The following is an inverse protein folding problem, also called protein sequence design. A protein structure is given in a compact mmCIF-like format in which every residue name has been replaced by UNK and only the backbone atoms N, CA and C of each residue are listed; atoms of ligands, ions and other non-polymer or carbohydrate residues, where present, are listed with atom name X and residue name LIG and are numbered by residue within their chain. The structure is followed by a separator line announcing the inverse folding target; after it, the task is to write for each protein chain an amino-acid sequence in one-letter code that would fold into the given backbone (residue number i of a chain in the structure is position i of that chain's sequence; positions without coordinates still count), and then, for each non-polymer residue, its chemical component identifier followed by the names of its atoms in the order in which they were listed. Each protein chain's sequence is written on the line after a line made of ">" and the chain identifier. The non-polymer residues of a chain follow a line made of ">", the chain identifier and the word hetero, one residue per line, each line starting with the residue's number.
data_IF_642585282994
#
_entry.id   IF_642585282994
#
_cell.length_a   1.000
_cell.length_b   1.000
_cell.length_c   1.000
_cell.angle_alpha   90.00
_cell.angle_beta   90.00
_cell.angle_gamma   90.00
#
_symmetry.space_group_name_H-M   'P 1'
#
loop_
_entity.id
_entity.type
_entity.pdbx_description
1 polymer ?
#
# COMPACT_ATOMS: atom_id res chain seq x y z
N UNK A 1 20.16 14.28 13.93
CA UNK A 1 21.56 14.75 13.32
C UNK A 1 21.46 15.45 11.86
N UNK A 2 21.84 16.94 12.49
CA UNK A 2 21.93 17.43 11.03
C UNK A 2 22.81 16.95 9.43
N UNK A 3 22.22 17.18 8.69
CA UNK A 3 23.15 16.02 7.60
C UNK A 3 23.72 17.35 6.96
N UNK A 4 23.02 18.06 6.76
CA UNK A 4 23.55 19.33 5.48
C UNK A 4 22.78 20.88 6.03
N UNK A 5 23.71 21.92 6.11
CA UNK A 5 22.96 23.43 6.36
C UNK A 5 23.84 24.13 5.33
N UNK A 6 23.27 24.99 4.80
CA UNK A 6 23.73 25.96 3.41
C UNK A 6 22.98 27.03 3.53
N UNK A 7 23.41 28.45 3.29
CA UNK A 7 23.22 29.51 2.32
C UNK A 7 23.30 29.61 1.11
N UNK A 8 22.20 29.89 0.47
CA UNK A 8 21.94 30.21 -0.82
C UNK A 8 21.98 31.95 -1.42
N UNK A 9 22.62 32.05 -2.24
CA UNK A 9 22.97 33.67 -2.48
C UNK A 9 22.66 33.88 -3.78
N UNK A 10 21.48 34.65 -5.03
CA UNK A 10 21.94 34.78 -6.56
C UNK A 10 21.96 33.01 -6.80
N UNK A 11 20.88 32.67 -6.21
CA UNK A 11 21.01 30.59 -7.00
C UNK A 11 21.98 29.81 -6.85
N UNK A 12 23.03 30.49 -6.00
CA UNK A 12 24.74 29.97 -5.79
C UNK A 12 25.17 29.30 -4.23
N UNK A 13 25.28 28.49 -4.26
CA UNK A 13 25.39 27.80 -2.36
C UNK A 13 26.33 28.70 -2.10
N UNK A 14 26.66 29.26 -0.92
CA UNK A 14 27.91 30.00 0.09
C UNK A 14 27.91 28.72 0.98
N UNK A 15 29.07 28.57 1.36
CA UNK A 15 29.47 27.76 2.08
C UNK A 15 29.58 28.69 3.81
N UNK A 16 28.89 28.72 4.57
CA UNK A 16 28.81 29.54 5.52
C UNK A 16 29.70 28.40 6.68
N UNK A 17 30.92 29.15 7.20
CA UNK A 17 31.44 28.51 8.63
C UNK A 17 30.87 28.53 9.78
N UNK A 18 30.21 26.82 10.13
CA UNK A 18 30.49 26.84 11.40
C UNK A 18 28.73 26.31 12.32
N UNK A 19 28.25 27.56 12.70
CA UNK A 19 26.98 27.32 13.39
C UNK A 19 25.84 27.88 12.33
N UNK A 20 24.51 26.90 13.19
CA UNK A 20 23.18 27.48 12.62
C UNK A 20 22.57 28.57 13.33
N UNK A 21 23.29 29.22 14.16
CA UNK A 21 23.21 30.80 13.83
C UNK A 21 23.80 31.72 13.08
N UNK A 22 24.80 31.81 12.99
CA UNK A 22 25.29 32.15 11.55
C UNK A 22 24.57 31.76 10.63
N UNK A 23 24.30 30.80 10.21
CA UNK A 23 23.61 30.51 9.09
C UNK A 23 22.13 31.24 9.24
N UNK A 24 21.40 31.16 10.37
CA UNK A 24 20.43 31.87 10.46
C UNK A 24 20.42 33.88 9.96
N UNK A 25 21.46 33.82 10.81
CA UNK A 25 22.20 35.68 10.40
C UNK A 25 22.40 35.79 8.67
N UNK A 26 23.05 35.04 7.98
CA UNK A 26 23.37 35.34 6.72
C UNK A 26 22.40 34.76 5.47
N UNK A 27 20.89 34.23 6.20
CA UNK A 27 19.72 34.15 5.62
C UNK A 27 18.78 35.39 5.62
N UNK A 28 19.18 36.02 6.38
CA UNK A 28 18.44 37.63 6.41
C UNK A 28 18.89 38.58 5.70
N UNK A 29 19.52 38.37 5.05
CA UNK A 29 20.24 39.37 4.39
C UNK A 29 19.31 39.16 3.04
N UNK A 30 18.85 40.51 2.10
CA UNK A 30 18.21 40.01 0.66
C UNK A 30 18.50 39.55 -0.20
N UNK A 31 18.13 38.82 -0.94
CA UNK A 31 18.51 37.93 -2.01
C UNK A 31 19.17 36.57 -1.41
N UNK A 32 18.66 35.70 -0.30
CA UNK A 32 19.16 34.82 0.64
C UNK A 32 18.87 34.36 1.52
N UNK A 33 18.85 32.49 1.31
CA UNK A 33 17.79 32.20 1.70
C UNK A 33 18.99 30.54 2.51
N UNK A 34 18.33 30.41 3.51
CA UNK A 34 18.94 28.82 4.15
C UNK A 34 18.17 27.86 3.93
N UNK A 35 19.13 26.91 3.74
CA UNK A 35 18.65 25.17 3.51
C UNK A 35 19.03 24.61 4.29
N UNK A 36 18.61 23.76 5.64
CA UNK A 36 18.61 23.30 6.65
C UNK A 36 17.95 21.46 6.26
N UNK A 37 18.74 20.57 6.53
CA UNK A 37 18.68 18.98 6.08
C UNK A 37 18.93 18.45 7.72
N UNK A 38 17.62 17.86 8.40
CA UNK A 38 18.04 17.06 9.36
C UNK A 38 17.72 15.72 8.94
N UNK A 39 18.56 14.65 9.92
CA UNK A 39 17.59 12.93 9.15
C UNK A 39 17.79 12.44 10.81
N UNK A 40 16.84 11.82 11.05
CA UNK A 40 15.93 11.41 12.94
C UNK A 40 16.74 12.54 13.81
N UNK A 41 16.44 13.61 13.75
CA UNK A 41 16.89 14.48 14.39
C UNK A 41 16.47 13.99 16.44
N UNK A 42 17.38 14.44 17.32
CA UNK A 42 17.29 14.23 18.54
C UNK A 42 15.97 15.43 18.80
N UNK A 43 15.20 15.14 19.85
CA UNK A 43 14.15 16.05 20.11
C UNK A 43 15.54 17.56 20.85
N UNK A 44 16.09 17.20 21.53
CA UNK A 44 17.14 18.59 21.44
C UNK A 44 17.82 19.02 20.73
N UNK A 45 17.67 18.74 19.33
CA UNK A 45 18.80 18.58 18.08
C UNK A 45 17.67 19.45 17.30
N UNK A 46 16.40 19.17 17.02
CA UNK A 46 15.28 19.85 16.41
C UNK A 46 14.64 20.77 17.13
N UNK A 47 14.68 21.45 18.96
CA UNK A 47 14.15 21.97 19.36
C UNK A 47 15.41 23.50 19.24
N UNK A 48 16.47 22.86 19.00
CA UNK A 48 17.52 23.58 19.15
C UNK A 48 17.57 24.23 17.33
N UNK A 49 16.78 24.03 16.39
CA UNK A 49 16.78 24.40 15.13
C UNK A 49 15.38 25.53 15.09
N UNK A 50 14.59 25.13 15.91
CA UNK A 50 13.61 25.51 16.35
C UNK A 50 13.52 26.56 16.73
N UNK A 51 14.21 26.87 17.54
CA UNK A 51 14.26 28.49 18.26
C UNK A 51 15.09 29.18 17.42
N UNK A 52 15.85 28.47 16.63
CA UNK A 52 17.40 29.66 16.22
C UNK A 52 15.88 30.13 14.89
N UNK A 53 15.32 29.41 14.49
CA UNK A 53 14.46 29.97 12.70
C UNK A 53 13.56 30.02 13.40
N UNK A 54 12.95 30.22 14.91
CA UNK A 54 11.57 30.86 14.88
C UNK A 54 10.38 29.84 14.46
N UNK A 55 10.79 28.47 14.76
CA UNK A 55 9.52 27.79 14.09
C UNK A 55 8.92 27.78 15.11
N UNK A 56 7.09 27.42 14.93
CA UNK A 56 5.77 27.83 15.64
C UNK A 56 5.92 26.53 16.77
N UNK A 57 5.62 26.68 17.83
CA UNK A 57 5.99 25.44 19.03
C UNK A 57 4.88 23.94 18.71
N UNK A 58 3.45 24.30 18.12
CA UNK A 58 2.47 23.34 17.81
C UNK A 58 3.31 22.43 16.60
N UNK A 59 4.05 23.13 15.46
CA UNK A 59 5.03 22.76 14.34
C UNK A 59 6.00 21.96 15.13
N UNK A 60 6.53 22.55 15.57
CA UNK A 60 7.64 21.93 15.92
C UNK A 60 7.59 20.33 17.02
N UNK A 61 6.65 20.18 17.82
CA UNK A 61 5.91 19.45 18.59
C UNK A 61 5.23 18.49 17.35
N UNK A 62 4.84 18.57 16.46
CA UNK A 62 4.40 17.57 15.61
C UNK A 62 5.87 17.25 14.58
N UNK A 63 6.55 18.01 14.74
CA UNK A 63 7.93 17.06 13.91
C UNK A 63 8.40 16.44 14.29
N UNK A 64 8.62 16.44 15.97
CA UNK A 64 8.87 15.11 16.79
C UNK A 64 8.24 14.32 16.85
N UNK A 65 7.62 13.92 16.87
CA UNK A 65 6.56 12.77 16.40
C UNK A 65 6.75 11.92 15.40
N UNK A 66 6.71 11.11 15.44
CA UNK A 66 6.80 10.36 13.77
C UNK A 66 4.92 9.50 13.24
N UNK A 67 5.11 9.06 12.62
CA UNK A 67 4.03 8.94 12.01
C UNK A 67 2.84 9.86 11.48
N UNK A 68 3.28 10.84 11.37
CA UNK A 68 2.17 12.08 11.13
C UNK A 68 1.56 11.61 9.76
N UNK A 69 0.05 12.51 9.68
CA UNK A 69 -0.70 11.95 8.51
C UNK A 69 -0.12 12.95 7.54
N UNK A 70 0.11 12.59 6.32
CA UNK A 70 0.47 13.84 4.81
C UNK A 70 -0.53 15.02 4.88
N UNK A 71 -0.09 16.23 5.26
CA UNK A 71 -0.55 17.64 4.90
C UNK A 71 0.32 18.72 4.59
N UNK A 72 -0.53 19.46 4.42
CA UNK A 72 -0.20 21.11 3.75
C UNK A 72 -0.73 22.06 4.86
N UNK A 73 -0.27 22.63 5.88
CA UNK A 73 -0.47 23.54 6.41
C UNK A 73 -0.05 24.84 6.59
N UNK A 74 -0.76 26.08 6.42
CA UNK A 74 0.12 27.08 5.98
C UNK A 74 -0.51 28.09 7.65
N UNK A 75 0.60 28.74 8.23
CA UNK A 75 0.51 29.38 9.26
C UNK A 75 0.64 31.25 8.74
N UNK A 76 0.84 32.13 9.14
CA UNK A 76 0.93 33.15 8.59
C UNK A 76 1.95 33.65 7.73
N UNK A 77 2.99 33.76 8.19
CA UNK A 77 4.40 33.50 7.67
C UNK A 77 5.45 32.66 7.14
N UNK A 78 4.57 31.49 7.41
CA UNK A 78 5.27 29.97 7.04
C UNK A 78 4.66 28.81 6.48
N UNK A 79 4.73 27.67 5.76
CA UNK A 79 4.31 26.38 5.80
C UNK A 79 4.89 25.53 6.55
N UNK A 80 4.01 24.74 6.85
CA UNK A 80 4.17 23.32 7.48
C UNK A 80 4.38 22.43 6.37
N UNK A 81 4.65 20.87 5.81
CA UNK A 81 4.48 20.43 5.33
C UNK A 81 4.97 18.96 5.64
N UNK A 82 3.78 17.92 5.78
CA UNK A 82 4.23 16.66 6.22
C UNK A 82 4.26 15.67 4.96
N UNK A 83 5.31 15.33 4.06
CA UNK A 83 5.02 14.03 3.22
C UNK A 83 5.53 12.71 3.45
N UNK A 84 5.51 11.95 1.80
CA UNK A 84 5.75 10.73 2.74
C UNK A 84 6.16 10.38 1.62
N UNK A 85 7.61 10.10 1.19
CA UNK A 85 8.16 9.40 -0.08
C UNK A 85 7.81 7.90 0.10
N UNK A 86 7.22 7.40 -0.93
CA UNK A 86 6.87 6.05 -1.10
C UNK A 86 8.00 4.98 -1.80
N UNK A 87 8.97 3.92 -1.81
CA UNK A 87 8.89 2.91 -2.98
C UNK A 87 8.54 1.45 -2.50
N UNK A 88 8.39 1.03 -3.54
CA UNK A 88 7.95 -0.40 -3.66
C UNK A 88 9.00 -0.86 -3.83
N UNK A 89 9.47 -2.42 -3.39
CA UNK A 89 10.19 -3.40 -2.83
C UNK A 89 9.94 -4.47 -3.61
N UNK A 90 10.52 -5.10 -4.69
CA UNK A 90 10.31 -6.00 -5.74
C UNK A 90 10.29 -7.36 -4.95
N UNK A 91 11.28 -7.22 -3.98
CA UNK A 91 12.10 -8.55 -3.20
C UNK A 91 10.57 -9.30 -2.00
N UNK A 92 10.19 -8.13 -1.61
CA UNK A 92 9.23 -8.29 -0.60
C UNK A 92 7.70 -8.54 -0.98
N UNK A 93 7.51 -7.71 -1.84
CA UNK A 93 6.37 -6.94 -2.34
C UNK A 93 5.26 -6.48 -1.38
N UNK A 94 6.57 -5.30 -0.84
CA UNK A 94 6.02 -4.24 -0.07
C UNK A 94 5.62 -2.96 -0.30
N UNK A 95 5.33 -1.82 0.34
CA UNK A 95 6.10 -0.65 0.09
C UNK A 95 6.42 0.02 1.31
N UNK A 96 8.21 0.79 1.05
CA UNK A 96 8.39 1.15 2.29
C UNK A 96 8.49 2.99 2.20
N UNK A 97 8.29 3.15 3.28
CA UNK A 97 7.42 4.82 3.55
C UNK A 97 8.79 5.37 4.25
N UNK A 98 8.77 6.30 3.63
CA UNK A 98 9.61 7.46 4.47
C UNK A 98 9.16 8.74 4.76
N UNK A 99 8.95 9.40 5.80
CA UNK A 99 8.40 10.80 6.13
C UNK A 99 9.29 12.01 6.11
N UNK A 100 9.11 13.28 5.27
CA UNK A 100 9.17 14.43 5.40
C UNK A 100 8.59 15.65 5.99
N UNK A 101 8.89 16.07 6.76
CA UNK A 101 8.56 17.18 7.56
C UNK A 101 9.46 18.61 6.86
N UNK A 102 8.45 19.75 6.26
CA UNK A 102 9.26 20.91 5.83
C UNK A 102 8.65 21.97 6.37
N UNK A 103 10.03 22.72 6.70
CA UNK A 103 9.17 24.24 7.23
C UNK A 103 9.56 25.38 5.85
N UNK A 104 8.96 25.96 5.49
CA UNK A 104 9.35 26.97 4.88
C UNK A 104 8.88 28.25 4.95
N UNK A 105 9.78 28.86 5.12
CA UNK A 105 9.56 30.45 5.44
C UNK A 105 10.06 31.44 4.27
N UNK A 106 9.94 32.81 4.56
CA UNK A 106 10.31 33.50 3.58
C UNK A 106 12.04 33.80 3.20
N UNK A 107 12.44 33.36 4.00
CA UNK A 107 14.31 33.12 3.55
C UNK A 107 14.88 32.13 4.43
N UNK A 108 13.76 31.30 4.58
CA UNK A 108 14.65 29.55 5.09
C UNK A 108 13.72 28.24 4.71
N UNK A 109 14.13 27.22 4.23
CA UNK A 109 13.25 25.80 4.53
C UNK A 109 14.55 24.66 5.34
N UNK A 110 13.57 24.52 6.31
CA UNK A 110 14.18 23.23 6.81
C UNK A 110 13.05 21.85 6.95
N UNK A 111 14.44 21.17 6.88
CA UNK A 111 13.60 19.87 6.15
C UNK A 111 13.78 18.82 7.14
N UNK A 112 13.33 17.78 7.60
CA UNK A 112 13.32 16.96 9.02
C UNK A 112 13.27 15.24 7.86
N UNK A 113 13.91 14.35 8.00
CA UNK A 113 13.87 13.49 7.22
C UNK A 113 13.92 12.19 8.37
N UNK A 114 12.76 11.58 7.95
CA UNK A 114 12.24 10.13 8.98
C UNK A 114 12.65 8.75 7.97
N UNK A 115 13.60 7.84 7.96
CA UNK A 115 13.66 6.73 7.42
C UNK A 115 14.57 7.09 6.05
N UNK A 116 13.72 6.07 5.52
CA UNK A 116 15.04 5.94 4.01
C UNK A 116 14.02 6.11 2.97
N UNK A 117 15.16 6.97 2.02
CA UNK A 117 14.60 7.92 0.84
C UNK A 117 15.57 8.68 0.36
N UNK A 118 15.74 9.26 -1.05
CA UNK A 118 16.76 10.09 -1.37
C UNK A 118 16.10 11.41 -2.22
N UNK A 119 14.78 11.55 -1.78
CA UNK A 119 13.94 12.77 -2.59
C UNK A 119 14.60 13.93 -2.00
N UNK A 120 15.20 14.58 -1.05
CA UNK A 120 15.48 15.60 -0.48
C UNK A 120 17.17 15.57 -1.06
N UNK A 121 18.03 14.38 -1.13
CA UNK A 121 19.39 14.76 -1.67
C UNK A 121 19.31 14.61 -3.41
N UNK A 122 18.33 14.38 -3.87
CA UNK A 122 18.34 14.50 -5.01
C UNK A 122 17.38 15.73 -5.32
N UNK A 123 16.40 16.48 -4.67
CA UNK A 123 16.27 17.88 -4.64
C UNK A 123 17.14 19.16 -4.50
N UNK A 124 18.41 18.52 -4.05
CA UNK A 124 18.95 19.11 -4.01
C UNK A 124 20.42 19.30 -4.64
N UNK A 125 20.32 18.15 -5.36
CA UNK A 125 21.43 18.22 -6.56
C UNK A 125 20.57 18.46 -8.07
N UNK A 126 19.19 18.72 -8.29
CA UNK A 126 18.89 19.34 -8.82
C UNK A 126 18.29 20.88 -8.75
N UNK A 127 18.39 21.20 -7.87
CA UNK A 127 18.11 22.64 -7.76
C UNK A 127 19.42 23.22 -7.58
N UNK A 128 20.58 22.92 -6.91
CA UNK A 128 21.72 23.06 -7.20
C UNK A 128 22.58 23.52 -8.93
N UNK A 129 21.82 22.44 -9.50
CA UNK A 129 22.11 22.16 -10.95
C UNK A 129 21.32 23.59 -11.99
N UNK A 130 20.17 24.08 -11.17
CA UNK A 130 19.53 24.59 -11.78
C UNK A 130 19.72 26.48 -11.09
N UNK A 131 20.70 27.10 -11.09
CA UNK A 131 21.02 28.20 -10.62
C UNK A 131 19.58 29.47 -10.42
N UNK A 132 19.08 28.87 -11.75
CA UNK A 132 17.87 30.16 -11.80
C UNK A 132 16.36 29.72 -11.27
N UNK A 133 16.10 28.43 -11.25
CA UNK A 133 14.95 28.28 -10.23
C UNK A 133 15.43 28.58 -8.76
N UNK A 134 16.74 27.63 -8.22
CA UNK A 134 16.87 28.19 -6.69
C UNK A 134 17.35 29.65 -6.45
N UNK A 135 17.39 30.67 -6.96
CA UNK A 135 17.28 31.79 -7.09
C UNK A 135 15.50 32.30 -6.61
N UNK A 136 14.64 31.12 -6.80
CA UNK A 136 13.27 31.49 -7.00
C UNK A 136 13.45 31.62 -5.01
N UNK A 137 14.05 30.78 -4.36
CA UNK A 137 14.10 30.70 -3.06
C UNK A 137 13.65 29.83 -2.62
N UNK A 138 12.96 29.72 -1.05
CA UNK A 138 12.84 28.41 -0.21
C UNK A 138 11.32 27.67 -0.85
N UNK A 139 10.54 28.89 -1.29
CA UNK A 139 9.41 27.98 -2.58
C UNK A 139 9.38 27.20 -3.38
N UNK A 140 10.54 27.71 -3.89
CA UNK A 140 11.11 26.39 -5.52
C UNK A 140 11.67 25.55 -4.64
N UNK A 141 12.70 25.39 -3.69
CA UNK A 141 12.83 23.80 -3.34
C UNK A 141 11.91 23.49 -2.98
N UNK A 142 10.94 23.71 -2.04
CA UNK A 142 9.86 23.02 -1.27
C UNK A 142 9.26 21.89 -2.61
N UNK A 143 8.81 23.26 -3.89
CA UNK A 143 8.18 22.52 -4.95
C UNK A 143 8.90 21.30 -5.58
N UNK A 144 10.30 21.31 -5.64
CA UNK A 144 10.98 20.62 -6.48
C UNK A 144 10.76 19.37 -5.32
N UNK A 145 10.77 19.07 -3.65
CA UNK A 145 10.48 18.32 -2.69
C UNK A 145 9.63 17.87 -3.34
N UNK A 146 8.08 18.14 -3.40
CA UNK A 146 6.93 17.98 -3.71
C UNK A 146 6.43 17.09 -4.90
N UNK A 147 7.60 17.61 -5.83
CA UNK A 147 7.34 17.09 -7.06
C UNK A 147 7.76 15.64 -7.65
N UNK A 148 9.70 15.48 -6.48
CA UNK A 148 9.70 14.48 -6.82
C UNK A 148 9.62 13.23 -5.59
N UNK A 149 8.73 13.46 -4.48
CA UNK A 149 7.82 12.60 -3.25
C UNK A 149 6.82 12.05 -4.46
N UNK A 150 6.17 12.65 -5.33
CA UNK A 150 4.79 12.31 -6.20
C UNK A 150 5.24 11.68 -7.32
N UNK A 151 6.83 11.65 -8.00
CA UNK A 151 7.21 11.16 -8.94
C UNK A 151 7.04 10.18 -8.65
N UNK A 152 8.07 9.93 -7.25
CA UNK A 152 8.22 8.46 -6.62
C UNK A 152 7.24 7.51 -6.74
N UNK A 153 5.77 8.41 -6.67
CA UNK A 153 4.50 7.21 -6.40
C UNK A 153 4.80 6.28 -7.64
N UNK A 154 4.79 6.68 -9.19
CA UNK A 154 4.69 5.93 -10.35
C UNK A 154 5.33 4.52 -10.16
N UNK A 155 6.62 4.31 -10.07
CA UNK A 155 6.78 3.05 -9.74
C UNK A 155 5.96 2.10 -8.68
N UNK A 156 5.22 2.94 -7.44
CA UNK A 156 4.69 1.58 -6.50
C UNK A 156 3.51 1.52 -7.49
N UNK A 157 2.78 2.67 -8.01
CA UNK A 157 1.35 2.13 -8.75
C UNK A 157 2.12 0.85 -9.63
N UNK A 158 2.61 1.17 -10.38
CA UNK A 158 2.91 -0.32 -11.32
C UNK A 158 3.24 -1.52 -10.57
N UNK A 159 4.19 -1.39 -9.45
CA UNK A 159 4.40 -2.77 -8.85
C UNK A 159 3.33 -3.29 -8.45
N UNK A 160 2.33 -2.71 -7.73
CA UNK A 160 0.87 -3.08 -6.92
C UNK A 160 0.15 -3.52 -8.17
N UNK A 161 0.07 -2.44 -9.29
CA UNK A 161 -0.81 -2.77 -10.66
C UNK A 161 0.00 -4.67 -10.75
N UNK A 162 1.30 -4.83 -10.85
CA UNK A 162 1.91 -5.78 -11.05
C UNK A 162 1.48 -7.21 -10.54
N UNK A 163 1.50 -6.61 -9.17
CA UNK A 163 0.90 -8.32 -8.32
C UNK A 163 -0.84 -8.08 -8.07
N UNK A 164 -1.31 -7.01 -8.91
CA UNK A 164 -2.98 -7.67 -8.86
C UNK A 164 -2.61 -8.52 -9.99
N UNK A 165 -2.53 -7.91 -11.09
CA UNK A 165 -2.25 -8.83 -12.48
C UNK A 165 -1.76 -10.15 -12.09
N UNK A 166 -1.03 -10.67 -11.45
CA UNK A 166 -0.25 -11.67 -11.03
C UNK A 166 -1.40 -12.27 -10.18
N UNK A 167 -1.82 -11.97 -9.07
CA UNK A 167 -3.07 -12.70 -8.29
C UNK A 167 -3.99 -13.19 -9.35
N UNK A 168 -4.68 -12.23 -9.99
CA UNK A 168 -6.01 -11.97 -11.34
C UNK A 168 -5.75 -13.62 -11.90
N UNK A 169 -4.63 -14.01 -12.11
CA UNK A 169 -3.84 -14.95 -13.09
C UNK A 169 -3.95 -16.18 -11.87
N UNK A 170 -3.34 -15.88 -11.01
CA UNK A 170 -3.42 -17.11 -10.06
C UNK A 170 -5.10 -17.59 -9.57
N UNK A 171 -6.13 -16.60 -9.14
CA UNK A 171 -7.18 -17.02 -8.81
C UNK A 171 -7.93 -18.01 -10.47
N UNK A 172 -7.87 -17.41 -11.48
CA UNK A 172 -8.57 -18.11 -12.53
C UNK A 172 -7.92 -19.21 -12.72
N UNK A 173 -6.54 -19.00 -12.54
CA UNK A 173 -6.06 -20.93 -12.48
C UNK A 173 -5.98 -21.56 -11.35
N UNK A 174 -6.98 -21.24 -10.62
CA UNK A 174 -8.04 -22.42 -9.50
C UNK A 174 -7.19 -22.04 -8.25
N UNK A 175 -6.00 -21.43 -8.10
CA UNK A 175 -4.85 -21.56 -6.71
C UNK A 175 -5.65 -21.28 -5.64
N UNK A 176 -6.07 -22.05 -4.16
CA UNK A 176 -6.54 -22.08 -3.04
C UNK A 176 -5.71 -21.12 -2.29
N UNK A 177 -4.12 -20.85 -2.73
CA UNK A 177 -3.31 -20.38 -1.76
C UNK A 177 -3.13 -18.74 -1.87
N UNK A 178 -4.16 -18.40 -2.60
CA UNK A 178 -3.91 -16.74 -3.23
C UNK A 178 -4.56 -15.91 -1.83
N UNK A 179 -5.75 -16.43 -1.21
CA UNK A 179 -6.28 -14.97 0.11
C UNK A 179 -5.76 -14.54 0.58
N UNK A 180 -4.14 -14.77 0.99
CA UNK A 180 -3.18 -14.71 1.67
C UNK A 180 -2.86 -13.08 1.34
N UNK A 181 -2.23 -13.83 0.42
CA UNK A 181 -1.74 -12.55 -0.59
C UNK A 181 -2.56 -11.89 -1.40
N UNK A 182 -3.74 -11.62 -1.78
CA UNK A 182 -4.78 -10.72 -1.45
C UNK A 182 -5.21 -9.82 -0.29
N UNK A 183 -4.95 -10.37 0.86
CA UNK A 183 -5.30 -9.97 1.87
C UNK A 183 -3.93 -8.80 2.08
N UNK A 184 -2.52 -9.56 1.72
CA UNK A 184 -1.63 -8.66 2.04
C UNK A 184 -1.44 -7.15 1.30
N UNK A 185 -1.36 -7.62 0.03
CA UNK A 185 -1.64 -6.12 -1.08
C UNK A 185 -2.42 -5.48 -0.70
N UNK A 186 -3.81 -5.56 -0.39
CA UNK A 186 -4.69 -4.91 0.10
C UNK A 186 -4.51 -4.14 1.00
N UNK A 187 -3.45 -4.52 2.39
CA UNK A 187 -2.79 -3.59 3.12
C UNK A 187 -2.07 -2.69 3.00
N UNK A 188 -1.30 -2.90 2.03
CA UNK A 188 -0.41 -2.15 1.32
C UNK A 188 -0.76 -1.07 0.34
N UNK A 189 -2.10 -1.86 -0.22
CA UNK A 189 -3.07 -0.18 -1.15
C UNK A 189 -3.44 0.62 0.04
N UNK A 190 -4.00 0.13 0.99
CA UNK A 190 -4.89 0.31 2.11
C UNK A 190 -3.78 1.84 2.52
N UNK A 191 -2.38 1.77 3.09
CA UNK A 191 -1.10 2.72 3.52
C UNK A 191 -1.14 3.46 2.56
N UNK A 192 -1.03 3.03 0.99
CA UNK A 192 -0.50 4.01 0.01
C UNK A 192 -1.22 4.81 -0.24
N UNK A 193 -3.00 4.84 -0.12
CA UNK A 193 -3.70 5.69 -0.12
C UNK A 193 -4.41 6.61 0.68
N UNK A 194 -3.68 5.97 2.74
CA UNK A 194 -3.78 6.88 3.53
C UNK A 194 -2.24 7.96 3.31
N UNK A 195 -1.18 7.40 2.68
CA UNK A 195 -0.13 8.28 2.15
C UNK A 195 -0.63 9.48 1.26
N UNK A 196 -1.00 8.96 0.45
CA UNK A 196 -1.57 9.87 -0.82
C UNK A 196 -2.50 11.27 -0.94
N UNK A 197 -4.14 10.04 -0.20
CA UNK A 197 -5.37 11.08 -0.33
C UNK A 197 -5.53 12.56 0.05
N UNK A 198 -4.81 12.74 1.76
CA UNK A 198 -4.84 13.87 2.25
C UNK A 198 -3.79 14.94 1.32
N UNK A 199 -2.94 14.72 0.77
CA UNK A 199 -2.01 15.70 -0.20
C UNK A 199 -3.41 16.31 -1.16
N UNK A 200 -4.33 15.74 -1.80
CA UNK A 200 -4.60 16.08 -2.91
C UNK A 200 -5.88 17.25 -2.72
N UNK A 201 -6.45 17.10 -1.45
CA UNK A 201 -7.18 18.49 -0.74
C UNK A 201 -6.17 19.21 -0.27
N UNK A 202 -5.27 19.04 0.29
CA UNK A 202 -4.01 19.73 0.86
C UNK A 202 -2.98 20.95 -0.56
N UNK A 203 -3.02 20.29 -1.60
CA UNK A 203 -2.84 20.96 -3.06
C UNK A 203 -3.43 21.62 -3.38
N UNK A 204 -4.95 21.00 -3.43
CA UNK A 204 -6.44 21.79 -4.14
C UNK A 204 -6.26 23.38 -3.19
N UNK A 205 -6.44 23.00 -2.14
CA UNK A 205 -6.38 24.77 -1.12
C UNK A 205 -5.12 25.66 -1.02
N UNK A 206 -4.06 24.84 -1.63
CA UNK A 206 -2.68 25.73 -1.91
C UNK A 206 -3.03 26.42 -3.43
N UNK A 207 -3.07 25.97 -3.98
CA UNK A 207 -3.53 26.08 -5.63
C UNK A 207 -4.24 27.43 -5.82
N UNK A 208 -5.55 26.70 -4.72
CA UNK A 208 -6.56 27.88 -4.45
C UNK A 208 -6.36 29.56 -3.97
N UNK A 209 -5.71 29.54 -3.04
CA UNK A 209 -5.38 30.36 -2.29
C UNK A 209 -4.64 31.49 -2.62
N UNK A 210 -4.91 32.71 -2.21
CA UNK A 210 -3.95 34.08 -2.98
C UNK A 210 -3.22 34.10 -2.74
N UNK A 211 -2.24 33.17 -2.18
CA UNK A 211 -0.97 33.32 -1.78
C UNK A 211 0.25 32.91 -2.44
N UNK A 212 -0.26 32.06 -3.29
CA UNK A 212 0.53 31.68 -4.49
C UNK A 212 0.17 32.48 -5.44
N UNK A 213 0.92 34.16 -5.65
CA UNK A 213 0.92 35.13 -6.41
C UNK A 213 1.51 34.71 -7.70
N UNK A 214 2.88 33.95 -7.59
CA UNK A 214 3.51 33.72 -8.93
C UNK A 214 3.40 32.84 -10.04
N UNK A 215 2.08 33.20 -10.99
CA UNK A 215 1.62 32.43 -11.92
C UNK A 215 2.13 30.94 -12.16
N UNK A 216 3.80 31.21 -12.43
CA UNK A 216 4.54 29.67 -12.43
C UNK A 216 4.56 28.86 -11.65
N UNK A 217 4.54 29.39 -10.37
CA UNK A 217 4.33 28.40 -9.12
C UNK A 217 2.73 28.01 -8.88
N UNK A 218 2.03 28.63 -9.25
CA UNK A 218 0.35 27.87 -9.44
C UNK A 218 0.85 27.22 -10.45
N UNK A 219 1.28 26.96 -11.69
CA UNK A 219 1.34 26.37 -12.62
C UNK A 219 1.65 25.08 -12.39
N UNK A 220 3.11 25.03 -11.50
CA UNK A 220 3.71 23.87 -10.95
C UNK A 220 2.45 23.14 -10.18
N UNK A 221 2.35 23.59 -9.20
CA UNK A 221 1.07 22.80 -7.95
C UNK A 221 -0.03 22.48 -8.72
N UNK A 222 -0.70 23.00 -9.48
CA UNK A 222 -1.71 22.26 -10.58
C UNK A 222 -1.26 20.98 -11.17
N UNK A 223 0.34 20.83 -11.99
CA UNK A 223 0.41 20.06 -12.53
C UNK A 223 0.80 18.46 -11.20
N UNK A 224 1.75 18.96 -10.27
CA UNK A 224 1.65 18.20 -9.13
C UNK A 224 0.25 17.70 -8.35
N UNK A 225 -0.75 18.49 -8.27
CA UNK A 225 -2.02 18.05 -7.92
C UNK A 225 -2.40 17.14 -9.07
N UNK A 226 -2.81 17.25 -10.07
CA UNK A 226 -2.86 16.28 -11.05
C UNK A 226 -2.40 15.09 -10.87
N UNK A 227 -1.15 14.98 -10.74
CA UNK A 227 -0.85 13.96 -10.45
C UNK A 227 -0.72 13.14 -9.19
N UNK A 228 -0.64 13.91 -8.51
CA UNK A 228 -1.41 13.05 -6.89
C UNK A 228 -3.32 12.21 -7.00
N UNK A 229 -3.80 13.39 -8.07
CA UNK A 229 -5.13 12.88 -7.98
C UNK A 229 -4.82 11.87 -8.85
N UNK A 230 -4.38 11.55 -10.04
CA UNK A 230 -4.52 10.62 -10.47
C UNK A 230 -4.33 9.38 -9.86
N UNK A 231 -2.82 9.57 -9.22
CA UNK A 231 -2.24 8.33 -8.68
C UNK A 231 -3.53 7.83 -7.22
N UNK A 232 -4.09 8.65 -7.03
CA UNK A 232 -5.26 8.73 -6.22
C UNK A 232 -6.06 7.88 -6.47
N UNK A 233 -6.97 7.92 -7.24
CA UNK A 233 -7.82 7.34 -8.86
C UNK A 233 -7.45 5.69 -9.08
N UNK A 234 -6.07 5.91 -9.10
CA UNK A 234 -5.39 4.54 -9.39
C UNK A 234 -5.54 3.38 -8.80
N UNK A 235 -5.39 4.50 -7.41
CA UNK A 235 -5.38 3.27 -6.07
C UNK A 235 -6.81 3.00 -5.46
N UNK A 236 -7.93 3.54 -5.75
CA UNK A 236 -9.12 3.52 -5.65
C UNK A 236 -9.54 2.44 -6.52
N UNK A 237 -9.00 2.67 -7.80
CA UNK A 237 -9.20 1.27 -8.96
C UNK A 237 -9.33 -0.09 -8.49
N UNK A 238 -7.72 0.03 -7.88
CA UNK A 238 -6.95 -1.21 -7.24
C UNK A 238 -7.71 -1.53 -6.00
N UNK A 239 -8.30 -0.78 -5.43
CA UNK A 239 -9.55 -1.59 -4.43
C UNK A 239 -10.73 -2.28 -4.83
N UNK A 240 -11.13 -1.82 -5.70
CA UNK A 240 -12.32 -2.08 -6.71
C UNK A 240 -12.26 -3.55 -7.44
N UNK A 241 -10.82 -3.30 -7.96
CA UNK A 241 -10.45 -4.90 -8.36
C UNK A 241 -10.40 -6.62 -7.43
N UNK A 242 -9.40 -5.90 -6.49
CA UNK A 242 -8.94 -6.31 -5.08
C UNK A 242 -10.62 -7.18 -4.62
N UNK A 243 -11.29 -6.46 -4.61
CA UNK A 243 -12.77 -6.74 -3.70
C UNK A 243 -12.81 -7.71 -4.91
N UNK A 244 -13.39 -7.49 -6.49
CA UNK A 244 -13.63 -8.16 -7.32
C UNK A 244 -12.94 -9.81 -7.62
N UNK A 245 -11.62 -9.79 -7.17
CA UNK A 245 -10.81 -10.80 -7.28
C UNK A 245 -10.90 -11.64 -6.20
N UNK A 246 -11.55 -10.82 -4.66
CA UNK A 246 -11.50 -11.64 -3.65
C UNK A 246 -13.15 -12.30 -4.07
N UNK A 247 -14.13 -11.97 -4.56
CA UNK A 247 -15.53 -12.18 -4.37
C UNK A 247 -15.16 -13.54 -5.44
N UNK A 248 -14.32 -13.65 -6.50
CA UNK A 248 -13.89 -14.72 -7.50
C UNK A 248 -13.15 -15.74 -6.90
N UNK A 249 -12.31 -15.47 -5.88
CA UNK A 249 -11.72 -16.25 -5.30
C UNK A 249 -12.89 -17.34 -4.22
N UNK A 250 -13.55 -16.62 -3.81
CA UNK A 250 -14.35 -17.33 -2.71
C UNK A 250 -15.40 -18.11 -3.33
N UNK A 251 -15.67 -17.74 -4.29
CA UNK A 251 -16.86 -18.57 -5.22
C UNK A 251 -15.91 -19.81 -5.96
N UNK A 252 -15.21 -19.83 -6.54
CA UNK A 252 -14.01 -20.80 -6.81
C UNK A 252 -13.57 -21.73 -5.75
N UNK A 253 -13.17 -21.53 -4.42
CA UNK A 253 -13.42 -21.86 -3.18
C UNK A 253 -14.65 -22.58 -2.89
N UNK A 254 -16.21 -21.93 -3.26
CA UNK A 254 -17.21 -23.14 -3.06
C UNK A 254 -17.58 -23.71 -3.94
N UNK A 255 -17.11 -23.59 -5.20
CA UNK A 255 -16.91 -24.89 -6.46
C UNK A 255 -16.05 -25.98 -5.66
N UNK A 256 -14.75 -25.52 -5.47
CA UNK A 256 -14.12 -26.69 -4.98
C UNK A 256 -14.92 -27.59 -3.84
N UNK A 257 -15.18 -26.55 -2.79
CA UNK A 257 -15.86 -27.26 -1.50
C UNK A 257 -16.65 -28.24 -1.84
N UNK A 258 -17.75 -27.65 -2.96
CA UNK A 258 -18.78 -28.51 -3.52
C UNK A 258 -18.70 -29.73 -3.80
N UNK A 259 -17.54 -29.75 -5.38
CA UNK A 259 -16.82 -31.29 -5.50
C UNK A 259 -16.84 -32.09 -5.29
N UNK A 260 -15.53 -31.13 -3.85
CA UNK A 260 -16.01 -32.06 -2.46
C UNK A 260 -16.65 -33.18 -2.10
N UNK A 261 -17.60 -32.65 -1.59
CA UNK A 261 -18.74 -33.02 -0.80
C UNK A 261 -19.39 -33.54 -1.67
N UNK A 262 -19.88 -33.43 -2.81
CA UNK A 262 -20.39 -34.64 -3.88
C UNK A 262 -19.43 -35.71 -4.20
N UNK A 263 -18.32 -35.90 -4.07
CA UNK A 263 -17.33 -36.85 -3.82
C UNK A 263 -17.45 -38.02 -2.83
N UNK A 264 -17.56 -36.81 -1.61
CA UNK A 264 -17.86 -37.64 0.04
C UNK A 264 -18.72 -38.33 -0.24
N UNK A 265 -20.56 -37.52 -0.79
CA UNK A 265 -21.15 -38.26 -0.73
C UNK A 265 -21.35 -39.22 -1.94
N UNK A 266 -20.79 -39.30 -2.62
CA UNK A 266 -21.08 -40.39 -3.66
C UNK A 266 -20.47 -41.45 -3.18
N UNK A 267 -19.05 -41.50 -2.78
CA UNK A 267 -18.14 -42.78 -1.81
C UNK A 267 -19.33 -42.92 -0.28
N UNK A 268 -19.56 -42.53 0.46
CA UNK A 268 -21.02 -42.57 1.43
C UNK A 268 -22.02 -43.16 0.65
N UNK A 269 -22.34 -42.89 -0.44
CA UNK A 269 -23.87 -44.06 -0.73
C UNK A 269 -22.95 -45.62 -1.15
N UNK A 270 -21.96 -45.59 -1.77
CA UNK A 270 -21.21 -46.65 -2.83
C UNK A 270 -20.85 -47.60 -1.27
N UNK A 271 -20.55 -47.36 -0.08
CA UNK A 271 -20.75 -47.83 1.02
C UNK A 271 -22.04 -48.41 1.85
N UNK A 272 -23.10 -47.48 1.70
CA UNK A 272 -24.13 -47.65 2.18
C UNK A 272 -24.85 -48.64 2.03
N UNK A 273 -24.95 -48.48 0.12
CA UNK A 273 -25.87 -50.07 -0.05
C UNK A 273 -25.43 -51.29 0.31
N UNK A 274 -23.86 -52.18 0.11
CA UNK A 274 -23.56 -52.90 0.38
C UNK A 274 -23.75 -53.67 2.14
N UNK A 275 -23.71 -52.01 3.13
CA UNK A 275 -24.33 -52.54 4.61
C UNK A 275 -25.54 -52.36 4.71
N UNK A 276 -26.40 -52.03 3.85
CA UNK A 276 -27.86 -52.46 4.02
C UNK A 276 -28.52 -53.66 3.36
N UNK A 277 -27.56 -53.88 2.72
CA UNK A 277 -28.18 -55.57 1.77
C UNK A 277 -27.58 -56.49 3.30
N UNK A 278 -26.13 -56.42 3.42
CA UNK A 278 -25.73 -57.05 4.38
C UNK A 278 -26.66 -56.98 5.81
N UNK A 279 -26.93 -55.92 6.39
CA UNK A 279 -27.79 -55.85 7.30
C UNK A 279 -29.53 -56.53 6.94
N UNK A 280 -29.89 -56.39 6.12
CA UNK A 280 -30.91 -57.22 5.39
C UNK A 280 -30.85 -58.42 5.95
N UNK A 281 -29.74 -59.17 5.17
CA UNK A 281 -29.32 -60.52 5.42
C UNK A 281 -28.76 -61.23 6.83
N UNK A 282 -28.27 -60.38 7.56
CA UNK A 282 -27.89 -60.09 9.05
C UNK A 282 -28.93 -60.41 10.32
N UNK A 283 -30.46 -60.10 9.57
CA UNK A 283 -31.28 -60.16 10.48
C UNK A 283 -31.65 -61.86 10.59
N UNK A 284 -32.16 -61.94 12.16
CA UNK A 284 -32.49 -63.14 12.27
C UNK A 284 -34.04 -63.25 12.52
N UNK A 285 -34.70 -63.34 11.53
CA UNK A 285 -36.43 -63.55 10.86
C UNK A 285 -36.61 -65.34 11.49
N UNK A 286 -37.10 -65.69 12.50
CA UNK A 286 -37.41 -67.07 12.57
C UNK A 286 -38.54 -67.47 11.76
N UNK A 287 -39.29 -67.19 11.49
CA UNK A 287 -40.44 -66.75 10.77
C UNK A 287 -40.64 -66.39 9.32
N UNK A 288 -39.73 -65.28 8.62
CA UNK A 288 -39.79 -64.90 7.09
C UNK A 288 -39.84 -65.85 6.21
N UNK A 289 -40.87 -65.30 4.58
CA UNK A 289 -40.66 -65.72 3.80
C UNK A 289 -39.65 -65.95 2.92
N UNK A 290 -38.42 -64.91 3.76
CA UNK A 290 -37.15 -64.79 3.31
C UNK A 290 -36.43 -65.95 3.27
N UNK A 291 -37.30 -67.25 4.22
CA UNK A 291 -36.15 -68.32 4.49
C UNK A 291 -35.58 -69.44 3.14
N UNK A 292 -36.43 -69.32 1.94
CA UNK A 292 -36.13 -69.42 0.70
C UNK A 292 -34.85 -69.07 0.11
N UNK A 293 -34.37 -68.10 0.54
CA UNK A 293 -33.54 -67.26 0.15
C UNK A 293 -32.12 -67.97 0.34
N UNK A 294 -32.22 -68.34 1.35
CA UNK A 294 -31.14 -68.82 2.11
C UNK A 294 -31.38 -70.61 1.84
N UNK A 295 -31.87 -71.16 1.33
CA UNK A 295 -31.89 -72.71 0.88
C UNK A 295 -31.56 -72.82 -0.50
N UNK A 296 -30.83 -70.95 -1.64
CA UNK A 296 -30.15 -71.23 -2.39
C UNK A 296 -29.11 -71.32 -2.65
N UNK A 297 -28.72 -72.61 -3.72
CA UNK A 297 -27.40 -73.35 -3.58
C UNK A 297 -26.74 -71.96 -4.00
N UNK A 298 -25.52 -71.59 -3.39
CA UNK A 298 -24.64 -69.88 -4.24
C UNK A 298 -25.46 -68.46 -3.66
N UNK A 299 -26.39 -69.10 -2.88
CA UNK A 299 -27.09 -67.53 -2.18
C UNK A 299 -26.63 -66.46 -1.59
N UNK A 300 -25.39 -66.71 -1.22
CA UNK A 300 -23.94 -65.86 -0.71
C UNK A 300 -23.62 -65.08 -1.91
N UNK A 301 -22.80 -66.04 -3.00
CA UNK A 301 -22.23 -65.73 -3.77
C UNK A 301 -23.31 -64.72 -4.70
N UNK A 302 -23.90 -64.94 -4.94
CA UNK A 302 -25.12 -63.92 -5.93
C UNK A 302 -25.36 -62.62 -5.07
N UNK A 303 -25.78 -62.88 -4.07
CA UNK A 303 -25.80 -61.54 -2.97
C UNK A 303 -24.73 -60.57 -2.57
N UNK A 304 -23.59 -60.93 -2.79
CA UNK A 304 -22.09 -60.49 -2.84
C UNK A 304 -21.99 -59.85 -4.57
N UNK A 305 -22.23 -60.78 -5.79
CA UNK A 305 -22.08 -60.10 -7.04
C UNK A 305 -23.15 -58.96 -6.86
N UNK A 306 -24.50 -58.95 -6.48
CA UNK A 306 -25.57 -57.73 -6.73
C UNK A 306 -25.22 -56.64 -6.02
N UNK A 307 -24.42 -57.01 -4.89
CA UNK A 307 -23.85 -55.27 -3.88
C UNK A 307 -22.77 -55.29 -4.77
N UNK A 308 -21.89 -55.71 -5.57
CA UNK A 308 -20.92 -55.38 -6.06
C UNK A 308 -21.40 -54.43 -7.35
N UNK A 309 -22.06 -54.73 -8.28
CA UNK A 309 -23.02 -54.88 -9.22
C UNK A 309 -23.41 -53.12 -9.02
N UNK A 310 -24.52 -53.36 -8.06
CA UNK A 310 -25.22 -52.37 -7.90
C UNK A 310 -23.95 -50.84 -7.20
N UNK A 311 -22.94 -51.13 -6.28
CA UNK A 311 -22.09 -50.27 -6.32
C UNK A 311 -20.83 -50.07 -7.09
N UNK A 312 -20.63 -50.70 -8.20
CA UNK A 312 -20.40 -50.31 -9.31
C UNK A 312 -20.89 -49.68 -10.24
N UNK A 313 -22.12 -49.56 -10.39
CA UNK A 313 -23.50 -48.78 -11.10
C UNK A 313 -23.65 -47.50 -10.55
N UNK A 314 -23.66 -47.52 -9.36
CA UNK A 314 -23.30 -46.49 -8.52
C UNK A 314 -21.82 -45.30 -8.88
N UNK A 315 -20.91 -46.24 -8.11
CA UNK A 315 -19.88 -45.46 -9.31
C UNK A 315 -19.78 -44.90 -10.25
N UNK A 316 -20.48 -45.61 -11.64
CA UNK A 316 -20.46 -45.14 -12.70
C UNK A 316 -21.24 -43.85 -13.06
N UNK A 317 -22.60 -43.80 -11.99
CA UNK A 317 -23.29 -42.93 -12.50
C UNK A 317 -22.30 -41.60 -11.53
N UNK A 318 -22.23 -41.29 -10.14
CA UNK A 318 -21.21 -40.67 -9.91
C UNK A 318 -20.44 -39.91 -10.54
N UNK A 319 -19.34 -41.17 -11.40
CA UNK A 319 -18.42 -40.37 -12.32
C UNK A 319 -18.69 -39.51 -13.44
N UNK A 320 -20.22 -39.71 -14.12
CA UNK A 320 -20.46 -39.41 -15.25
C UNK A 320 -21.17 -37.28 -14.73
#
# INVERSE_FOLDING_TARGET
>A
MIVDSAVYAGGCRLTPSGSLGETYRFCQAPDRFAWVTLYEPTEKEFVSVAEEFQLHELAADDAIQDHQRPKLERYEDWLFAVLKPARYLEDTKKIQFGEIHAFVGENFIVTVRYGEGNALDEARRRMEGEPDRLRRGPNAVFYEIVRLVIEGYAPVVEGLENDIDEMEAEVFGGSVEVSRRIHEVSREIVRFHQATKPLVGSLERMTESEVTRDPEERKQLRRVQDRVLRVTERIEGFRDLLSSITDVNLTTIGIQQNDQMQKISAWGAVLIVPTLIAGIFGMNFENSQWQWFKSIDHGFELSVAVMALISFLLYLWFKR
#
